data_IF_595617256132
#
_entry.id   IF_595617256132
#
_cell.length_a   1.000
_cell.length_b   1.000
_cell.length_c   1.000
_cell.angle_alpha   90.00
_cell.angle_beta   90.00
_cell.angle_gamma   90.00
#
_symmetry.space_group_name_H-M   'P 1'
#
loop_
_entity.id
_entity.type
_entity.pdbx_description
1 polymer ?
#
# COMPACT_ATOMS: atom_id res chain seq x y z
N UNK A 1 15.70 24.60 29.13
CA UNK A 1 16.03 23.91 27.76
C UNK A 1 15.31 23.36 26.84
N UNK A 2 15.54 23.96 25.30
CA UNK A 2 14.49 23.54 24.67
C UNK A 2 14.05 22.04 24.02
N UNK A 3 13.35 21.49 24.33
CA UNK A 3 13.20 20.10 23.68
C UNK A 3 12.75 20.02 22.34
N UNK A 4 14.07 19.08 21.77
CA UNK A 4 14.21 19.02 20.41
C UNK A 4 12.78 18.14 20.24
N UNK A 5 12.90 18.27 18.42
CA UNK A 5 11.76 18.13 17.78
C UNK A 5 11.54 16.85 17.99
N UNK A 6 12.72 15.76 17.81
CA UNK A 6 12.73 14.11 17.61
C UNK A 6 11.96 13.81 19.33
N UNK A 7 12.31 14.43 20.91
CA UNK A 7 11.66 13.97 22.05
C UNK A 7 10.43 14.50 22.16
N UNK A 8 10.10 15.40 21.47
CA UNK A 8 8.54 15.63 21.26
C UNK A 8 8.08 14.54 20.49
N UNK A 9 8.67 13.78 19.52
CA UNK A 9 7.84 13.09 18.46
C UNK A 9 7.50 11.71 19.29
N UNK A 10 8.85 11.40 20.05
CA UNK A 10 8.73 10.23 21.05
C UNK A 10 7.80 10.09 22.16
N UNK A 11 7.74 11.43 22.75
CA UNK A 11 6.76 11.55 23.53
C UNK A 11 5.07 11.51 23.04
N UNK A 12 5.12 12.07 21.66
CA UNK A 12 4.08 11.74 20.92
C UNK A 12 3.61 10.28 20.78
N UNK A 13 4.29 9.25 21.01
CA UNK A 13 4.12 7.98 20.72
C UNK A 13 4.15 7.29 18.93
N UNK A 14 5.62 8.17 18.52
CA UNK A 14 6.31 8.10 17.52
C UNK A 14 6.60 7.19 16.97
N UNK A 15 7.07 6.62 15.87
CA UNK A 15 7.68 5.29 15.85
C UNK A 15 9.39 5.62 16.16
N UNK A 16 10.03 4.65 16.25
CA UNK A 16 11.43 4.61 16.39
C UNK A 16 12.51 5.44 15.08
N UNK A 17 11.57 4.60 14.17
CA UNK A 17 11.92 4.69 12.85
C UNK A 17 12.10 6.55 12.05
N UNK A 18 10.94 7.22 12.85
CA UNK A 18 10.26 8.37 12.54
C UNK A 18 11.11 9.17 13.53
N UNK A 19 11.50 8.72 14.28
CA UNK A 19 12.49 9.42 15.95
C UNK A 19 13.74 9.77 15.17
N UNK A 20 14.72 8.63 14.77
CA UNK A 20 15.86 8.05 14.08
C UNK A 20 16.17 9.17 12.74
N UNK A 21 14.72 9.26 11.76
CA UNK A 21 15.12 9.84 10.91
C UNK A 21 15.55 11.30 11.19
N UNK A 22 14.48 11.85 12.08
CA UNK A 22 14.29 13.48 12.53
C UNK A 22 15.40 13.78 13.04
N UNK A 23 16.25 13.52 13.94
CA UNK A 23 17.44 13.05 14.31
C UNK A 23 17.42 14.75 15.15
N UNK A 24 17.97 15.43 14.32
CA UNK A 24 18.41 17.28 15.14
C UNK A 24 17.68 18.11 14.41
N UNK A 25 16.96 17.67 13.53
CA UNK A 25 16.08 18.45 12.40
C UNK A 25 15.24 19.28 13.30
N UNK A 26 14.62 20.49 13.01
CA UNK A 26 13.22 20.71 13.61
C UNK A 26 12.08 20.46 13.00
N UNK A 27 11.33 21.12 13.05
CA UNK A 27 9.84 20.42 12.56
C UNK A 27 9.36 20.87 11.16
N UNK A 28 10.71 22.45 10.93
CA UNK A 28 9.90 22.70 9.45
C UNK A 28 11.13 22.27 8.68
N UNK A 29 12.17 21.90 8.76
CA UNK A 29 13.23 21.02 8.08
C UNK A 29 12.21 19.61 7.68
N UNK A 30 12.03 19.05 9.01
CA UNK A 30 11.89 17.63 9.04
C UNK A 30 10.31 17.73 8.06
N UNK A 31 9.58 18.38 8.17
CA UNK A 31 8.16 18.81 7.26
C UNK A 31 8.39 19.08 5.86
N UNK A 32 9.62 19.96 5.69
CA UNK A 32 10.36 19.76 3.89
C UNK A 32 10.67 18.93 3.24
N UNK A 33 11.26 17.74 4.09
CA UNK A 33 12.48 17.05 3.44
C UNK A 33 11.77 15.25 3.88
N UNK A 34 10.58 15.48 4.17
CA UNK A 34 9.64 13.87 4.69
C UNK A 34 9.26 13.69 3.18
N UNK A 35 9.67 12.21 3.15
CA UNK A 35 9.03 11.70 1.76
C UNK A 35 8.77 10.47 2.49
N UNK A 36 8.05 10.44 3.71
CA UNK A 36 7.19 9.40 4.23
C UNK A 36 5.82 9.76 4.49
N UNK A 37 4.47 9.52 3.60
CA UNK A 37 3.66 10.36 3.84
C UNK A 37 2.99 10.00 4.79
N UNK A 38 2.87 8.65 5.05
CA UNK A 38 2.36 8.07 6.52
C UNK A 38 2.79 8.64 7.93
N UNK A 39 4.27 9.23 8.29
CA UNK A 39 4.58 9.59 9.14
C UNK A 39 4.17 11.58 9.02
N UNK A 40 4.16 12.18 7.70
CA UNK A 40 3.45 13.53 7.81
C UNK A 40 1.97 13.47 8.22
N UNK A 41 1.03 12.34 7.53
CA UNK A 41 -0.48 12.12 8.08
C UNK A 41 -0.61 11.88 9.27
N UNK A 42 0.46 10.82 10.19
CA UNK A 42 0.17 10.76 11.63
C UNK A 42 0.39 11.81 12.36
N UNK A 43 1.57 12.60 12.03
CA UNK A 43 1.30 13.84 12.79
C UNK A 43 0.61 15.11 12.39
N UNK A 44 0.15 15.43 10.98
CA UNK A 44 -1.09 15.77 10.48
C UNK A 44 -2.30 15.90 12.18
N UNK A 45 -2.39 14.31 11.88
CA UNK A 45 -3.61 13.70 12.86
C UNK A 45 -3.38 13.72 14.11
N UNK A 46 -2.30 14.07 14.58
CA UNK A 46 -2.13 14.18 16.51
C UNK A 46 -2.48 15.96 16.38
N UNK A 47 -1.67 16.34 15.59
CA UNK A 47 -2.00 17.77 15.93
C UNK A 47 -3.09 18.80 15.64
N UNK A 48 -3.82 17.92 15.26
CA UNK A 48 -5.20 18.45 14.36
C UNK A 48 -5.69 19.38 15.46
N UNK A 49 -6.26 20.54 14.61
CA UNK A 49 -6.99 21.50 15.63
C UNK A 49 -6.40 22.37 16.83
N UNK A 50 -5.21 21.90 16.70
CA UNK A 50 -3.95 22.89 17.55
C UNK A 50 -3.28 23.78 16.88
N UNK A 51 -3.26 25.03 17.86
CA UNK A 51 -2.93 26.52 17.19
C UNK A 51 -1.98 25.97 15.97
N UNK A 52 -1.78 26.44 15.09
CA UNK A 52 -1.45 26.66 14.04
C UNK A 52 -1.31 25.70 12.99
N UNK A 53 -2.48 24.24 13.36
CA UNK A 53 -2.59 23.19 12.66
C UNK A 53 -4.14 23.15 11.57
N UNK A 54 -4.03 22.46 10.93
CA UNK A 54 -5.23 22.26 10.18
C UNK A 54 -6.04 21.27 10.93
N UNK A 55 -7.50 21.52 10.95
CA UNK A 55 -8.33 21.22 11.08
C UNK A 55 -8.16 19.16 10.70
N UNK A 56 -9.12 18.36 11.79
CA UNK A 56 -9.45 17.36 11.39
C UNK A 56 -10.09 17.11 9.35
N UNK A 57 -10.81 18.03 9.23
CA UNK A 57 -11.76 17.31 8.17
C UNK A 57 -10.70 17.80 7.02
N UNK A 58 -10.16 19.02 7.08
CA UNK A 58 -8.95 19.27 5.97
C UNK A 58 -7.99 17.82 5.95
N UNK A 59 -7.50 17.04 7.21
CA UNK A 59 -6.66 16.09 7.13
C UNK A 59 -7.60 14.83 6.37
N UNK A 60 -8.97 14.74 6.53
CA UNK A 60 -9.49 13.73 5.78
C UNK A 60 -9.97 14.06 4.44
N UNK A 61 -10.04 15.05 3.97
CA UNK A 61 -10.24 15.55 2.74
C UNK A 61 -8.79 15.46 1.96
N UNK A 62 -7.35 15.60 2.38
CA UNK A 62 -6.40 15.22 1.74
C UNK A 62 -6.08 14.04 1.57
N UNK A 63 -6.09 12.59 2.94
CA UNK A 63 -6.42 11.20 2.86
C UNK A 63 -7.49 10.93 1.92
N UNK A 64 -8.38 11.86 2.00
CA UNK A 64 -9.26 11.12 0.54
C UNK A 64 -8.64 11.36 -1.27
N UNK A 65 -8.30 12.82 -1.30
CA UNK A 65 -7.86 13.00 -2.09
C UNK A 65 -6.36 11.94 -2.45
N UNK A 66 -5.27 11.70 -1.82
CA UNK A 66 -4.35 10.66 -2.06
C UNK A 66 -4.80 9.12 -2.63
N UNK A 67 -6.34 8.26 -1.64
CA UNK A 67 -6.32 7.07 -1.93
C UNK A 67 -7.04 7.64 -3.37
N UNK A 68 -8.06 8.75 -3.48
CA UNK A 68 -8.56 8.38 -5.29
C UNK A 68 -7.26 8.55 -5.96
N UNK A 69 -5.95 9.46 -6.03
CA UNK A 69 -4.65 9.22 -6.82
C UNK A 69 -4.29 8.12 -7.11
N UNK A 70 -4.91 6.85 -6.26
CA UNK A 70 -3.87 5.79 -6.31
C UNK A 70 -5.31 4.62 -7.02
N UNK A 71 -6.69 5.35 -7.14
CA UNK A 71 -7.32 4.06 -7.16
C UNK A 71 -7.43 3.72 -8.28
N UNK A 72 -7.00 4.04 -9.40
CA UNK A 72 -6.16 3.30 -10.86
C UNK A 72 -5.82 2.11 -10.57
N UNK A 73 -4.82 1.68 -9.46
CA UNK A 73 -3.99 0.71 -9.29
C UNK A 73 -5.20 -0.39 -8.59
N UNK A 74 -6.36 -0.43 -7.53
CA UNK A 74 -7.12 -0.99 -7.27
C UNK A 74 -7.81 -1.89 -8.49
N UNK A 75 -7.85 -3.10 -8.18
CA UNK A 75 -8.79 -3.99 -9.48
C UNK A 75 -9.87 -3.42 -9.91
N UNK A 76 -10.84 -3.75 -11.14
CA UNK A 76 -11.89 -2.54 -11.23
C UNK A 76 -13.12 -3.11 -10.58
N UNK A 77 -13.08 -4.69 -10.12
CA UNK A 77 -14.17 -5.36 -9.35
C UNK A 77 -14.57 -4.43 -8.23
N UNK A 78 -13.05 -4.46 -7.47
CA UNK A 78 -12.74 -3.65 -5.88
C UNK A 78 -13.12 -2.25 -5.86
N UNK A 79 -12.76 -1.35 -6.92
CA UNK A 79 -12.44 0.20 -7.37
C UNK A 79 -14.18 1.02 -7.12
N UNK A 80 -15.31 0.08 -7.26
CA UNK A 80 -16.63 0.77 -6.80
C UNK A 80 -16.62 0.88 -5.30
N UNK A 81 -16.17 -0.02 -4.84
CA UNK A 81 -15.75 0.04 -2.62
C UNK A 81 -15.21 1.12 -2.02
N UNK A 82 -14.10 0.93 -3.30
CA UNK A 82 -13.34 2.16 -2.52
C UNK A 82 -13.81 3.17 -3.08
N UNK A 83 -14.00 3.55 -3.89
CA UNK A 83 -15.05 4.79 -4.73
C UNK A 83 -15.98 5.66 -3.48
N UNK A 84 -16.87 4.62 -3.11
CA UNK A 84 -17.85 4.79 -1.95
C UNK A 84 -17.04 5.33 -0.75
N UNK A 85 -16.18 4.85 -0.50
CA UNK A 85 -15.29 5.08 0.80
C UNK A 85 -14.53 6.29 0.84
N UNK A 86 -13.95 6.62 -0.28
CA UNK A 86 -13.37 8.17 -0.60
C UNK A 86 -14.72 8.81 -0.66
N UNK A 87 -15.55 8.54 -1.25
CA UNK A 87 -16.99 9.66 -1.01
C UNK A 87 -17.35 9.88 0.28
N UNK A 88 -17.80 8.62 0.85
CA UNK A 88 -18.25 8.59 2.29
C UNK A 88 -16.98 9.45 3.34
N UNK A 89 -16.17 9.31 3.00
CA UNK A 89 -14.72 10.16 3.85
C UNK A 89 -14.87 11.83 3.91
N UNK A 90 -15.10 12.07 2.18
CA UNK A 90 -15.62 13.27 1.79
C UNK A 90 -16.63 13.93 2.28
N UNK A 91 -18.01 13.41 2.58
CA UNK A 91 -19.35 13.74 2.80
C UNK A 91 -18.85 14.01 4.41
N UNK A 92 -18.64 13.08 5.16
CA UNK A 92 -18.13 13.27 6.66
C UNK A 92 -17.63 14.68 6.69
N UNK A 93 -16.55 14.74 6.15
CA UNK A 93 -15.34 15.83 6.04
C UNK A 93 -15.94 17.38 5.91
N UNK A 94 -17.13 17.51 5.08
CA UNK A 94 -17.75 18.37 4.44
C UNK A 94 -19.15 18.35 5.54
N UNK A 95 -19.43 17.48 6.62
CA UNK A 95 -20.93 17.82 7.48
C UNK A 95 -21.89 17.39 6.76
N UNK A 96 -22.20 16.32 5.63
CA UNK A 96 -22.95 15.69 4.50
C UNK A 96 -23.02 14.28 5.70
N UNK A 97 -22.88 13.93 6.41
CA UNK A 97 -22.86 12.47 6.86
C UNK A 97 -22.41 12.82 8.14
N UNK A 98 -22.60 11.73 9.79
CA UNK A 98 -22.38 11.75 10.85
C UNK A 98 -21.09 10.75 10.97
N UNK A 99 -20.24 10.71 11.90
CA UNK A 99 -19.33 10.05 12.30
C UNK A 99 -20.04 8.15 11.84
N UNK A 100 -21.10 8.21 12.59
CA UNK A 100 -21.30 6.72 12.72
C UNK A 100 -21.16 6.04 10.99
N UNK A 101 -22.43 7.15 9.88
CA UNK A 101 -22.57 6.47 8.69
C UNK A 101 -20.94 6.21 7.99
N UNK A 102 -20.00 7.57 8.23
CA UNK A 102 -18.82 7.28 7.90
C UNK A 102 -17.87 6.18 8.29
N UNK A 103 -18.43 5.86 9.66
CA UNK A 103 -17.43 4.04 10.08
C UNK A 103 -18.12 3.21 9.33
N UNK A 104 -19.53 3.28 9.35
CA UNK A 104 -20.44 2.07 8.68
C UNK A 104 -19.78 2.10 7.27
N UNK A 105 -19.46 3.29 6.70
CA UNK A 105 -19.59 2.79 5.07
C UNK A 105 -17.54 2.33 4.90
N UNK A 106 -16.72 2.44 5.92
CA UNK A 106 -15.70 2.15 5.69
C UNK A 106 -15.45 1.02 5.92
N UNK A 107 -16.54 0.35 7.00
CA UNK A 107 -16.25 -0.95 7.88
C UNK A 107 -16.68 -2.07 6.48
N UNK A 108 -18.19 -1.50 5.84
CA UNK A 108 -18.38 -2.03 4.71
C UNK A 108 -17.27 -2.24 3.69
N UNK A 109 -16.57 -1.31 3.47
CA UNK A 109 -15.56 -1.26 2.47
C UNK A 109 -14.11 -1.99 2.52
N UNK A 110 -14.11 -2.45 3.77
CA UNK A 110 -13.26 -3.25 4.57
C UNK A 110 -13.67 -4.69 4.04
N UNK A 111 -14.88 -5.22 4.38
CA UNK A 111 -15.93 -6.27 4.54
C UNK A 111 -15.06 -7.07 3.04
N UNK A 112 -15.73 -5.83 2.27
CA UNK A 112 -15.75 -6.40 0.66
C UNK A 112 -14.67 -6.40 0.47
N UNK A 113 -13.62 -5.70 0.75
CA UNK A 113 -11.99 -6.00 0.42
C UNK A 113 -11.22 -7.14 1.12
N UNK A 114 -11.95 -7.38 2.16
CA UNK A 114 -11.28 -8.97 3.11
C UNK A 114 -12.07 -10.16 2.11
N UNK A 115 -13.21 -9.87 1.34
CA UNK A 115 -13.53 -11.00 1.14
C UNK A 115 -12.97 -11.60 -0.46
N UNK A 116 -12.82 -9.52 -1.15
CA UNK A 116 -11.80 -9.98 -2.51
C UNK A 116 -10.96 -10.52 -2.26
N UNK A 117 -10.25 -10.70 -0.77
CA UNK A 117 -8.91 -10.86 -0.88
C UNK A 117 -8.71 -12.39 -0.99
N UNK A 118 -9.66 -12.80 0.16
CA UNK A 118 -10.52 -14.37 0.69
C UNK A 118 -10.71 -15.36 -1.30
N UNK A 119 -11.26 -14.26 -1.68
CA UNK A 119 -11.58 -14.91 -2.90
C UNK A 119 -10.35 -15.21 -4.02
N UNK A 120 -9.36 -14.35 -4.01
CA UNK A 120 -8.47 -13.98 -5.06
C UNK A 120 -7.39 -14.87 -3.88
N UNK A 121 -7.37 -15.46 -3.14
CA UNK A 121 -6.35 -16.40 -2.28
C UNK A 121 -6.69 -17.44 -2.56
N UNK A 122 -8.20 -17.69 -2.57
CA UNK A 122 -8.72 -19.28 -3.15
C UNK A 122 -8.78 -19.68 -4.60
N UNK A 123 -8.77 -18.30 -5.78
CA UNK A 123 -8.76 -18.72 -7.19
C UNK A 123 -7.05 -19.00 -6.74
N UNK A 124 -5.82 -18.06 -6.43
CA UNK A 124 -4.74 -18.55 -6.29
C UNK A 124 -4.32 -20.21 -5.74
N UNK A 125 -4.88 -20.93 -4.75
CA UNK A 125 -4.67 -22.09 -4.39
C UNK A 125 -5.32 -23.13 -5.84
N UNK A 126 -6.61 -22.23 -6.01
CA UNK A 126 -7.13 -23.25 -7.23
C UNK A 126 -5.82 -23.44 -8.49
N UNK A 127 -5.65 -22.40 -8.45
CA UNK A 127 -4.53 -21.85 -9.56
C UNK A 127 -3.38 -22.75 -9.63
N UNK A 128 -2.76 -23.23 -8.32
CA UNK A 128 -1.57 -23.82 -7.95
C UNK A 128 -2.40 -25.52 -7.83
N UNK A 129 -3.46 -26.02 -7.34
CA UNK A 129 -3.86 -27.28 -7.22
C UNK A 129 -4.14 -27.25 -8.65
N UNK A 130 -4.49 -26.45 -9.91
CA UNK A 130 -4.45 -27.04 -11.31
C UNK A 130 -3.04 -27.22 -11.38
N UNK A 131 -2.33 -26.71 -10.78
CA UNK A 131 -0.67 -26.55 -11.45
C UNK A 131 -0.07 -27.79 -11.21
N UNK A 132 -0.17 -28.36 -10.05
CA UNK A 132 -0.03 -29.44 -9.19
C UNK A 132 -0.29 -30.60 -9.97
N UNK A 133 -1.99 -30.72 -10.12
CA UNK A 133 -2.70 -31.79 -11.20
C UNK A 133 -2.03 -31.55 -12.34
N UNK A 134 -1.60 -30.55 -13.38
CA UNK A 134 -1.45 -30.77 -14.52
C UNK A 134 0.26 -31.48 -14.17
N UNK A 135 1.14 -31.35 -13.44
CA UNK A 135 2.46 -31.55 -13.08
C UNK A 135 2.42 -33.29 -12.62
N UNK A 136 1.16 -33.32 -12.06
CA UNK A 136 1.44 -35.15 -11.99
C UNK A 136 0.47 -35.73 -13.04
N UNK A 137 0.13 -35.52 -13.87
CA UNK A 137 -0.63 -35.57 -15.05
C UNK A 137 0.79 -35.71 -16.09
N UNK A 138 1.75 -34.63 -16.03
CA UNK A 138 2.86 -34.40 -17.01
C UNK A 138 4.22 -35.65 -16.35
N UNK A 139 3.88 -35.83 -14.78
CA UNK A 139 4.89 -37.23 -14.50
C UNK A 139 4.73 -38.28 -14.75
N UNK A 140 3.37 -38.45 -14.60
CA UNK A 140 2.05 -39.73 -15.26
C UNK A 140 2.47 -40.49 -16.56
N UNK A 141 2.82 -39.17 -17.62
CA UNK A 141 3.05 -39.52 -19.23
C UNK A 141 4.55 -39.33 -19.15
N UNK A 142 5.17 -38.90 -18.30
CA UNK A 142 6.78 -39.14 -18.11
C UNK A 142 7.27 -40.45 -18.17
N UNK A 143 6.15 -41.02 -16.74
CA UNK A 143 6.45 -42.71 -16.28
C UNK A 143 6.11 -43.46 -17.07
N UNK A 144 5.10 -43.30 -18.23
CA UNK A 144 4.47 -43.95 -19.34
C UNK A 144 5.37 -43.90 -20.43
N UNK A 145 6.40 -43.34 -21.04
CA UNK A 145 7.54 -42.95 -21.89
C UNK A 145 8.73 -43.36 -21.35
N UNK A 146 8.94 -44.07 -20.47
CA UNK A 146 10.59 -43.79 -19.58
C UNK A 146 11.62 -44.59 -20.18
N UNK A 147 12.03 -45.17 -21.30
CA UNK A 147 12.86 -45.58 -21.91
C UNK A 147 13.40 -44.19 -22.96
N UNK A 148 12.74 -43.84 -23.47
CA UNK A 148 12.92 -42.53 -24.31
C UNK A 148 13.16 -41.32 -24.15
N UNK A 149 12.45 -41.26 -23.15
CA UNK A 149 12.06 -39.67 -22.55
C UNK A 149 13.19 -39.27 -21.41
N UNK A 150 14.19 -40.05 -20.57
CA UNK A 150 15.20 -39.36 -20.36
C UNK A 150 16.02 -38.14 -20.75
N UNK A 151 16.55 -38.33 -21.82
CA UNK A 151 17.29 -37.11 -22.64
C UNK A 151 16.33 -36.02 -23.24
N UNK A 152 15.33 -36.41 -23.11
CA UNK A 152 14.12 -35.34 -23.79
C UNK A 152 13.63 -34.92 -21.99
N UNK A 153 13.46 -35.16 -20.97
CA UNK A 153 13.11 -34.84 -19.90
C UNK A 153 14.19 -33.86 -19.38
N UNK A 154 15.51 -34.48 -19.46
CA UNK A 154 16.92 -33.40 -19.33
C UNK A 154 16.92 -32.00 -20.09
N UNK A 155 16.39 -32.21 -21.22
CA UNK A 155 16.30 -30.68 -21.91
C UNK A 155 14.90 -30.03 -21.57
N UNK A 156 13.82 -30.55 -21.12
CA UNK A 156 12.61 -29.86 -20.52
C UNK A 156 12.38 -29.24 -18.97
N UNK A 157 13.45 -30.09 -18.53
CA UNK A 157 14.07 -29.76 -17.18
C UNK A 157 15.23 -28.25 -17.17
N UNK A 158 15.91 -28.44 -18.20
CA UNK A 158 16.69 -27.30 -18.61
C UNK A 158 16.17 -25.98 -19.12
N UNK A 159 15.35 -26.44 -19.99
CA UNK A 159 14.13 -25.23 -20.63
C UNK A 159 13.34 -24.96 -19.30
N UNK A 160 12.74 -25.56 -18.27
CA UNK A 160 11.90 -25.06 -17.44
C UNK A 160 12.68 -24.58 -16.48
N UNK A 161 14.08 -24.45 -16.19
CA UNK A 161 14.74 -24.06 -15.36
C UNK A 161 15.21 -22.55 -15.64
N UNK A 162 15.85 -22.74 -16.99
CA UNK A 162 15.75 -21.46 -18.11
C UNK A 162 14.52 -20.06 -18.03
N UNK A 163 13.64 -20.83 -18.19
CA UNK A 163 11.86 -19.96 -17.98
C UNK A 163 11.47 -19.58 -16.32
N UNK A 164 11.64 -20.12 -15.21
CA UNK A 164 11.89 -19.99 -14.05
C UNK A 164 12.85 -18.85 -13.67
N UNK A 165 13.82 -18.86 -14.55
CA UNK A 165 15.06 -18.18 -14.06
C UNK A 165 14.90 -16.81 -14.75
N UNK A 166 14.21 -17.03 -16.08
CA UNK A 166 13.75 -15.37 -17.14
C UNK A 166 12.26 -15.08 -16.61
N UNK A 167 11.34 -15.89 -15.69
CA UNK A 167 10.27 -14.94 -14.87
C UNK A 167 10.94 -14.82 -13.62
N UNK A 168 11.71 -14.95 -12.79
CA UNK A 168 12.47 -14.75 -11.44
C UNK A 168 13.15 -13.41 -12.10
N UNK A 169 13.80 -13.38 -13.17
CA UNK A 169 14.42 -11.85 -14.11
C UNK A 169 13.43 -11.06 -14.06
N UNK A 170 12.05 -11.17 -14.57
CA UNK A 170 10.87 -10.72 -15.20
C UNK A 170 10.46 -9.66 -13.68
N UNK A 171 10.34 -11.04 -12.79
CA UNK A 171 9.73 -10.29 -11.59
C UNK A 171 10.15 -9.72 -10.53
N UNK A 172 11.89 -9.61 -10.85
CA UNK A 172 12.64 -9.11 -9.93
C UNK A 172 12.94 -7.30 -10.95
N UNK A 173 12.45 -7.18 -12.44
CA UNK A 173 12.53 -6.04 -13.06
C UNK A 173 11.11 -5.48 -12.75
N UNK A 174 9.86 -6.03 -12.67
CA UNK A 174 8.71 -5.43 -12.45
C UNK A 174 8.54 -5.30 -10.96
N UNK A 175 9.36 -5.58 -9.76
CA UNK A 175 9.39 -5.16 -8.41
C UNK A 175 10.17 -4.20 -8.82
N UNK A 176 11.39 -3.93 -9.44
CA UNK A 176 11.97 -2.79 -9.37
C UNK A 176 11.09 -1.26 -10.06
N UNK A 177 10.25 -1.73 -11.10
CA UNK A 177 9.80 -0.35 -11.71
C UNK A 177 8.71 -0.33 -10.44
N UNK A 178 8.01 -1.51 -9.89
CA UNK A 178 7.28 -0.96 -9.05
C UNK A 178 7.31 0.05 -7.69
N UNK A 179 8.67 -0.30 -7.37
CA UNK A 179 9.22 0.19 -6.10
C UNK A 179 9.86 1.95 -6.74
N UNK A 180 10.00 1.95 -8.33
CA UNK A 180 10.50 3.47 -8.60
C UNK A 180 9.21 4.21 -8.66
N UNK A 181 8.06 3.80 -9.09
CA UNK A 181 6.54 3.98 -9.27
C UNK A 181 6.44 4.64 -8.09
N UNK A 182 6.10 3.93 -7.02
CA UNK A 182 5.65 3.85 -5.20
C UNK A 182 6.67 5.05 -5.04
N UNK A 183 8.02 5.16 -5.10
CA UNK A 183 8.75 6.22 -4.47
C UNK A 183 8.36 7.41 -5.37
N UNK A 184 8.16 7.60 -6.84
CA UNK A 184 8.00 8.50 -7.09
C UNK A 184 6.28 9.02 -6.62
N UNK A 185 5.30 8.58 -6.63
CA UNK A 185 4.16 8.40 -6.05
C UNK A 185 4.26 8.86 -4.58
N UNK A 186 5.15 8.51 -3.66
CA UNK A 186 5.38 9.11 -2.06
C UNK A 186 6.00 10.22 -2.45
N UNK A 187 6.43 10.71 -2.93
CA UNK A 187 7.06 12.24 -2.90
C UNK A 187 5.76 12.96 -3.73
N UNK A 188 5.08 12.95 -4.42
CA UNK A 188 3.81 13.23 -4.95
C UNK A 188 2.78 13.76 -3.93
N UNK A 189 2.78 12.39 -3.04
CA UNK A 189 1.62 12.52 -1.85
C UNK A 189 2.25 13.77 -0.88
N UNK A 190 3.67 13.19 -0.67
CA UNK A 190 3.88 14.46 0.77
C UNK A 190 4.25 16.04 -0.07
N UNK A 191 4.26 16.19 -1.30
CA UNK A 191 4.16 17.70 -1.99
C UNK A 191 2.25 17.66 -1.34
N UNK A 192 1.90 16.83 -1.97
CA UNK A 192 -0.07 17.59 -1.67
C UNK A 192 -0.16 18.03 -0.28
N UNK A 193 0.01 16.86 0.91
CA UNK A 193 0.30 17.23 1.96
C UNK A 193 0.57 18.42 2.46
N UNK A 194 2.03 19.19 2.00
CA UNK A 194 2.80 20.18 2.23
C UNK A 194 1.82 21.29 1.62
N UNK A 195 0.91 21.37 0.86
CA UNK A 195 0.77 22.21 0.21
C UNK A 195 -0.82 22.28 0.68
N UNK A 196 -1.65 21.58 1.61
CA UNK A 196 -2.53 21.43 1.89
C UNK A 196 -2.79 21.28 3.37
N UNK A 197 -2.08 21.40 4.30
CA UNK A 197 -2.05 21.08 5.41
C UNK A 197 -0.93 21.86 5.92
N UNK A 198 -1.77 23.27 6.79
CA UNK A 198 -0.73 24.11 7.25
C UNK A 198 -0.39 23.70 8.96
N UNK A 199 0.98 24.13 9.28
CA UNK A 199 1.93 23.48 9.94
C UNK A 199 1.93 24.61 11.05
N UNK A 200 1.72 24.54 12.21
CA UNK A 200 2.08 25.48 13.92
C UNK A 200 3.46 24.61 14.06
N UNK A 201 3.11 25.51 14.90
CA UNK A 201 4.21 25.09 16.40
C UNK A 201 4.12 23.96 16.64
N UNK A 202 5.09 23.02 17.42
CA UNK A 202 4.85 21.42 18.11
C UNK A 202 5.32 21.71 19.45
#
# INVERSE_FOLDING_TARGET
MDISFASKLEAMGACGAAVEWVGGRDLSTAWAECEHPGWMLWLAGRMAGKDGWSDRRAIILVAADIAESVLHLVREQERSVCQKAIQAARDFANGLIDSDAAAYAAAYAADDAADAVYAAAYAARAAADAAYAAADAAYAAANAAADAVYAAADAVYAAARAAADAAYAAYAAANAAADAARDAKRKEICQLIRERITVGNV
#
